data_IF_726552250519
#
_entry.id   IF_726552250519
#
_cell.length_a   1.000
_cell.length_b   1.000
_cell.length_c   1.000
_cell.angle_alpha   90.00
_cell.angle_beta   90.00
_cell.angle_gamma   90.00
#
_symmetry.space_group_name_H-M   'P 1'
#
loop_
_entity.id
_entity.type
_entity.pdbx_description
1 polymer ?
#
# COMPACT_ATOMS: atom_id res chain seq x y z
N UNK A 1 -6.11 -6.42 -7.11
CA UNK A 1 -6.51 -5.15 -6.82
C UNK A 1 -6.27 -4.06 -8.44
N UNK A 2 -6.97 -2.49 -7.81
CA UNK A 2 -5.90 -1.79 -9.13
C UNK A 2 -5.98 0.01 -8.56
N UNK A 3 -4.81 0.16 -9.31
CA UNK A 3 -4.21 1.21 -9.31
C UNK A 3 -4.91 2.16 -9.99
N UNK A 4 -4.79 3.30 -9.06
CA UNK A 4 -5.16 4.89 -10.09
C UNK A 4 -3.94 6.11 -9.97
N UNK A 5 -3.31 6.07 -10.80
CA UNK A 5 -2.10 7.01 -10.46
C UNK A 5 -2.66 8.62 -11.59
N UNK A 6 -3.35 9.01 -11.17
CA UNK A 6 -4.12 10.01 -11.94
C UNK A 6 -3.75 11.47 -11.25
N UNK A 7 -3.56 11.32 -9.88
CA UNK A 7 -3.42 12.40 -9.15
C UNK A 7 -1.67 11.91 -8.30
N UNK A 8 -0.96 11.37 -8.94
CA UNK A 8 0.52 10.97 -8.52
C UNK A 8 1.57 12.14 -8.11
N UNK A 9 2.05 12.00 -7.50
CA UNK A 9 2.31 11.38 -6.29
C UNK A 9 1.47 10.24 -5.24
N UNK A 10 0.21 11.22 -5.68
CA UNK A 10 -1.19 9.90 -4.65
C UNK A 10 -1.62 8.83 -5.31
N UNK A 11 -1.43 7.71 -5.14
CA UNK A 11 -1.50 6.47 -6.17
C UNK A 11 -2.42 5.75 -4.90
N UNK A 12 -3.78 6.09 -5.66
CA UNK A 12 -5.10 5.30 -5.08
C UNK A 12 -5.32 3.63 -5.43
N UNK A 13 -5.48 2.93 -4.08
CA UNK A 13 -5.42 1.27 -4.50
C UNK A 13 -6.77 0.86 -3.94
N UNK A 14 -7.36 -0.44 -4.73
CA UNK A 14 -8.47 -0.46 -4.19
C UNK A 14 -8.34 -1.88 -4.37
N UNK A 15 -8.88 -2.44 -3.41
CA UNK A 15 -8.53 -3.86 -2.84
C UNK A 15 -9.67 -4.89 -3.54
N UNK A 16 -10.74 -4.73 -4.07
CA UNK A 16 -12.04 -5.40 -4.42
C UNK A 16 -11.31 -6.21 -5.57
N UNK A 17 -11.19 -7.46 -5.15
CA UNK A 17 -11.00 -8.58 -5.71
C UNK A 17 -12.47 -8.70 -6.81
N UNK A 18 -11.91 -8.68 -8.13
CA UNK A 18 -13.24 -8.95 -9.18
C UNK A 18 -12.83 -9.96 -9.22
N UNK A 19 -13.73 -10.80 -9.69
CA UNK A 19 -13.53 -12.13 -9.79
C UNK A 19 -13.17 -12.28 -11.46
N UNK A 20 -12.50 -13.12 -11.41
CA UNK A 20 -11.38 -13.22 -12.96
C UNK A 20 -10.42 -11.99 -12.99
N UNK A 21 -9.77 -12.02 -12.55
CA UNK A 21 -8.72 -10.78 -11.93
C UNK A 21 -7.34 -11.42 -12.20
N UNK A 22 -6.41 -10.44 -13.15
CA UNK A 22 -5.32 -10.98 -13.57
C UNK A 22 -4.24 -10.35 -12.44
N UNK A 23 -3.22 -10.99 -11.32
CA UNK A 23 -2.88 -10.86 -10.72
C UNK A 23 -1.16 -10.51 -11.36
N UNK A 24 -0.80 -10.70 -12.78
CA UNK A 24 0.20 -10.31 -13.51
C UNK A 24 -0.34 -9.13 -13.45
N UNK A 25 -1.58 -8.80 -14.24
CA UNK A 25 -1.74 -7.01 -14.03
C UNK A 25 -1.38 -6.21 -13.20
N UNK A 26 -1.95 -6.24 -11.99
CA UNK A 26 -1.93 -6.20 -10.71
C UNK A 26 -0.42 -5.75 -10.43
N UNK A 27 0.29 -6.80 -10.58
CA UNK A 27 2.03 -6.24 -10.65
C UNK A 27 2.31 -5.27 -11.59
N UNK A 28 2.04 -5.47 -12.67
CA UNK A 28 2.11 -4.34 -14.04
C UNK A 28 2.19 -2.62 -13.48
N UNK A 29 0.81 -3.07 -13.24
CA UNK A 29 0.21 -1.43 -12.48
C UNK A 29 1.23 -0.83 -11.18
N UNK A 30 1.53 -1.79 -10.49
CA UNK A 30 2.40 -1.21 -9.57
C UNK A 30 3.90 -0.94 -9.80
N UNK A 31 4.38 -1.86 -10.38
CA UNK A 31 5.48 -1.76 -11.31
C UNK A 31 5.78 -0.43 -12.32
N UNK A 32 4.68 0.13 -13.12
CA UNK A 32 4.49 1.01 -13.88
C UNK A 32 4.64 2.51 -13.04
N UNK A 33 4.49 2.57 -11.70
CA UNK A 33 4.56 3.66 -10.43
C UNK A 33 5.76 3.89 -9.96
N UNK A 34 6.41 2.05 -9.99
CA UNK A 34 8.17 2.18 -9.61
C UNK A 34 9.17 2.55 -10.68
N UNK A 35 8.51 2.71 -11.80
CA UNK A 35 9.34 2.61 -13.11
C UNK A 35 9.19 4.63 -13.09
N UNK A 36 8.34 5.18 -12.88
CA UNK A 36 8.50 6.63 -12.51
C UNK A 36 9.98 7.14 -12.44
N UNK A 37 10.58 6.66 -10.67
CA UNK A 37 12.02 6.41 -10.34
C UNK A 37 11.38 7.85 -9.23
N UNK A 38 10.26 8.10 -9.39
CA UNK A 38 9.86 9.26 -7.81
C UNK A 38 9.49 8.46 -6.80
N UNK A 39 9.43 9.39 -5.08
CA UNK A 39 8.80 8.68 -4.34
C UNK A 39 7.13 9.14 -4.41
N UNK A 40 6.59 8.01 -3.84
CA UNK A 40 5.12 7.98 -3.82
C UNK A 40 4.20 7.52 -2.79
N UNK A 41 3.19 7.82 -1.85
CA UNK A 41 2.42 7.26 -1.39
C UNK A 41 1.02 6.78 -1.71
N UNK A 42 1.35 5.10 -1.28
CA UNK A 42 -0.40 4.50 -1.74
C UNK A 42 -1.36 4.75 -0.52
N UNK A 43 -2.81 5.05 -0.99
CA UNK A 43 -3.65 5.69 -0.40
C UNK A 43 -4.62 4.35 -0.57
N UNK A 44 -5.93 3.66 -0.03
CA UNK A 44 -7.23 3.19 -0.18
C UNK A 44 -7.87 3.49 1.10
N UNK A 45 -9.30 3.40 0.73
CA UNK A 45 -10.34 3.29 0.97
C UNK A 45 -10.91 2.18 1.50
N UNK A 46 -10.42 0.97 1.39
CA UNK A 46 -11.11 -0.36 1.90
C UNK A 46 -9.41 -0.83 2.96
N UNK A 47 -10.00 -1.01 3.89
CA UNK A 47 -9.47 -2.10 4.66
C UNK A 47 -9.20 -3.39 3.97
N UNK A 48 -8.01 -3.92 4.07
CA UNK A 48 -7.82 -5.44 3.21
C UNK A 48 -8.90 -5.92 4.10
N UNK A 49 -9.72 -7.12 3.24
CA UNK A 49 -10.87 -7.97 4.02
C UNK A 49 -9.84 -9.12 4.27
N UNK A 50 -10.33 -9.45 5.87
CA UNK A 50 -9.93 -10.72 6.49
C UNK A 50 -10.07 -12.26 5.72
N UNK A 51 -11.06 -11.82 4.83
CA UNK A 51 -11.70 -13.27 4.03
C UNK A 51 -10.99 -13.78 3.20
N UNK A 52 -9.96 -12.93 2.38
CA UNK A 52 -9.49 -13.37 1.51
C UNK A 52 -8.15 -14.87 1.57
N UNK A 53 -8.19 -15.77 1.88
CA UNK A 53 -6.89 -17.34 1.51
C UNK A 53 -6.38 -17.02 0.77
N UNK A 54 -4.92 -16.33 0.74
CA UNK A 54 -4.54 -16.42 -0.41
C UNK A 54 -3.92 -17.85 -1.01
N UNK A 55 -4.05 -18.40 -1.83
CA UNK A 55 -3.28 -19.77 -2.39
C UNK A 55 -2.28 -19.43 -2.37
N UNK A 56 -1.47 -20.91 -2.08
CA UNK A 56 0.16 -21.06 -1.80
C UNK A 56 0.97 -20.24 -2.83
N UNK A 57 0.42 -20.37 -4.18
CA UNK A 57 0.98 -20.11 -5.76
C UNK A 57 1.29 -18.23 -5.95
N UNK A 58 -0.44 -17.68 -5.06
CA UNK A 58 -0.06 -16.57 -5.23
C UNK A 58 0.81 -15.48 -3.96
N UNK A 59 1.16 -16.31 -2.60
CA UNK A 59 1.63 -15.92 -2.08
C UNK A 59 3.19 -16.14 -2.52
N UNK A 60 3.38 -17.27 -3.63
CA UNK A 60 4.80 -17.47 -4.30
C UNK A 60 5.23 -16.09 -5.06
N UNK A 61 4.10 -15.82 -5.85
CA UNK A 61 4.08 -15.00 -7.12
C UNK A 61 4.33 -13.56 -6.14
N UNK A 62 3.75 -13.36 -5.26
CA UNK A 62 3.92 -12.22 -4.61
C UNK A 62 5.32 -12.14 -4.17
N UNK A 63 5.48 -12.94 -3.20
CA UNK A 63 7.37 -13.13 -3.04
C UNK A 63 8.43 -13.29 -3.74
N UNK A 64 8.27 -13.63 -5.26
CA UNK A 64 8.95 -13.30 -5.83
C UNK A 64 9.08 -11.80 -6.60
N UNK A 65 7.97 -11.10 -6.47
CA UNK A 65 8.05 -9.94 -7.41
C UNK A 65 8.62 -8.96 -6.47
N UNK A 66 8.10 -9.26 -4.70
CA UNK A 66 8.85 -8.87 -3.61
C UNK A 66 10.21 -8.73 -3.72
N UNK A 67 10.48 -9.57 -4.07
CA UNK A 67 12.29 -9.54 -4.10
C UNK A 67 13.21 -9.03 -5.30
N UNK A 68 12.36 -8.72 -6.43
CA UNK A 68 13.05 -8.36 -7.49
C UNK A 68 12.81 -7.25 -7.45
N UNK A 69 11.16 -6.09 -6.84
CA UNK A 69 11.59 -5.24 -6.54
C UNK A 69 12.04 -4.38 -5.25
N UNK A 70 12.13 -5.26 -4.29
CA UNK A 70 12.52 -5.06 -3.26
C UNK A 70 13.73 -3.49 -2.68
N UNK A 71 14.37 -3.03 -3.22
CA UNK A 71 15.10 -1.75 -3.04
C UNK A 71 14.04 -1.02 -3.64
N UNK A 72 13.58 -0.98 -4.61
CA UNK A 72 12.67 0.28 -5.60
C UNK A 72 11.47 0.48 -4.26
N UNK A 73 10.87 -0.84 -3.67
CA UNK A 73 10.21 -0.53 -2.64
C UNK A 73 10.40 0.41 -1.43
N UNK A 74 11.14 0.11 -1.14
CA UNK A 74 12.12 0.93 0.17
C UNK A 74 12.12 2.29 -0.26
N UNK A 75 12.58 2.36 -1.15
CA UNK A 75 13.39 4.05 -1.88
C UNK A 75 11.69 4.65 -2.28
N UNK A 76 10.98 4.11 -2.77
CA UNK A 76 10.19 4.87 -3.77
C UNK A 76 8.64 5.38 -2.73
N UNK A 77 8.42 3.74 -2.13
CA UNK A 77 7.22 4.06 -1.57
C UNK A 77 7.28 4.32 -0.37
N UNK A 78 6.73 5.60 0.13
CA UNK A 78 6.91 6.13 1.38
C UNK A 78 6.04 6.11 2.58
N UNK A 79 4.92 5.24 2.19
CA UNK A 79 3.93 4.70 3.22
C UNK A 79 2.79 4.33 1.74
N UNK A 80 2.07 3.06 2.45
CA UNK A 80 0.67 2.69 2.60
C UNK A 80 -0.06 3.26 3.86
N UNK A 81 -1.42 4.52 3.24
CA UNK A 81 -2.45 4.81 3.81
C UNK A 81 -3.44 4.35 3.65
N UNK A 82 -4.13 3.70 4.80
CA UNK A 82 -5.18 3.28 5.06
C UNK A 82 -6.65 3.77 5.59
N UNK A 83 -7.37 4.13 5.08
CA UNK A 83 -8.86 4.76 5.61
C UNK A 83 -9.29 3.62 6.32
N UNK A 84 -9.57 4.17 7.68
CA UNK A 84 -10.57 2.94 8.63
C UNK A 84 -11.13 4.19 9.97
N UNK A 85 -12.26 4.36 9.40
CA UNK A 85 -13.31 5.25 10.28
C UNK A 85 -13.30 4.87 11.75
N UNK A 86 -13.13 3.47 11.95
CA UNK A 86 -13.16 2.85 13.25
C UNK A 86 -11.95 2.93 14.23
N UNK A 87 -11.86 3.82 15.19
CA UNK A 87 -11.05 3.69 16.13
C UNK A 87 -10.69 2.34 16.82
N UNK A 88 -11.42 1.77 16.89
CA UNK A 88 -11.26 -0.14 17.12
C UNK A 88 -10.17 -0.34 16.41
N UNK A 89 -10.84 -0.71 15.11
CA UNK A 89 -10.43 -1.76 14.51
C UNK A 89 -9.16 -0.70 13.79
N UNK A 90 -8.88 0.72 14.21
CA UNK A 90 -7.47 0.99 14.00
C UNK A 90 -6.84 0.53 15.26
N UNK A 91 -7.06 0.51 15.74
CA UNK A 91 -6.21 0.11 17.13
C UNK A 91 -6.16 -1.71 16.99
N UNK A 92 -7.00 -2.64 16.34
CA UNK A 92 -6.48 -4.17 15.92
C UNK A 92 -5.51 -4.20 14.90
N UNK A 93 -5.27 -3.12 13.91
CA UNK A 93 -4.53 -3.26 13.16
C UNK A 93 -3.04 -2.92 13.28
N UNK A 94 -3.06 -2.02 14.38
CA UNK A 94 -1.28 -2.05 14.59
C UNK A 94 -0.84 -3.71 14.36
N UNK A 95 -0.74 -4.63 15.22
CA UNK A 95 -0.55 -5.44 14.79
C UNK A 95 0.25 -6.05 13.49
N UNK A 96 -0.96 -6.19 12.49
CA UNK A 96 -0.89 -5.76 11.25
C UNK A 96 0.13 -5.44 10.48
N UNK A 97 -0.33 -4.14 11.27
CA UNK A 97 1.15 -2.91 10.31
C UNK A 97 2.45 -3.64 10.10
N UNK A 98 2.74 -3.17 11.72
CA UNK A 98 4.40 -3.69 11.78
C UNK A 98 4.57 -4.79 11.36
N UNK A 99 3.81 -6.00 10.73
CA UNK A 99 4.39 -7.42 10.06
C UNK A 99 4.10 -6.91 8.72
N UNK A 100 3.10 -6.22 8.47
CA UNK A 100 3.10 -5.66 6.92
C UNK A 100 4.65 -5.00 6.09
N UNK A 101 5.31 -3.94 7.62
CA UNK A 101 6.44 -2.86 7.19
C UNK A 101 7.20 -4.18 7.18
N UNK A 102 7.93 -5.49 7.81
CA UNK A 102 8.47 -6.15 7.64
C UNK A 102 8.29 -6.75 6.22
N UNK A 103 7.21 -7.32 5.82
CA UNK A 103 7.13 -7.63 4.51
C UNK A 103 7.59 -7.23 3.39
N UNK A 104 6.71 -5.82 3.23
CA UNK A 104 6.76 -5.28 2.14
C UNK A 104 8.31 -3.69 1.88
N UNK A 105 8.79 -3.25 3.49
CA UNK A 105 9.79 -2.84 3.55
C UNK A 105 9.64 -0.71 3.36
N UNK A 106 8.26 -1.12 3.85
CA UNK A 106 7.82 0.55 3.84
C UNK A 106 6.28 0.61 5.16
N UNK A 107 6.04 1.20 5.50
CA UNK A 107 5.34 1.49 6.86
C UNK A 107 3.84 1.37 6.35
N UNK A 108 2.45 0.78 6.86
CA UNK A 108 1.54 0.75 6.94
C UNK A 108 0.48 1.96 8.07
N UNK A 109 -0.18 3.11 7.72
CA UNK A 109 -0.11 3.94 8.58
C UNK A 109 -1.60 3.75 8.56
N UNK A 110 -2.58 4.09 9.21
CA UNK A 110 -4.39 4.17 9.24
C UNK A 110 -4.13 6.01 9.96
N UNK A 111 -5.47 5.88 8.49
CA UNK A 111 -6.14 7.40 8.64
C UNK A 111 -7.59 7.36 9.43
N UNK A 112 -8.16 8.06 9.97
CA UNK A 112 -9.80 7.74 10.01
C UNK A 112 -10.46 8.41 9.14
N UNK A 113 -9.80 9.06 7.90
CA UNK A 113 -10.99 9.66 6.58
C UNK A 113 -9.75 9.82 5.54
N UNK A 114 -10.35 10.20 4.26
CA UNK A 114 -9.89 10.25 3.09
C UNK A 114 -9.03 11.77 3.27
N UNK A 115 -9.67 12.76 3.79
CA UNK A 115 -8.97 14.11 4.02
C UNK A 115 -7.76 14.09 4.95
N UNK A 116 -7.83 12.75 5.95
CA UNK A 116 -6.50 12.92 7.19
C UNK A 116 -5.25 11.73 6.11
N UNK A 117 -5.56 11.21 5.44
CA UNK A 117 -4.91 10.15 4.39
C UNK A 117 -4.07 10.86 3.50
N UNK A 118 -4.71 11.98 2.70
CA UNK A 118 -4.44 13.05 1.93
C UNK A 118 -3.30 13.87 2.58
N UNK A 119 -3.78 14.23 3.40
CA UNK A 119 -2.97 15.47 4.49
C UNK A 119 -1.80 14.56 4.51
N UNK A 120 -1.76 12.99 5.30
CA UNK A 120 -0.66 12.84 6.11
C UNK A 120 0.38 12.40 4.85
N UNK A 121 0.02 12.06 3.60
CA UNK A 121 0.30 11.63 2.58
C UNK A 121 1.65 13.07 1.89
N UNK A 122 0.69 14.16 1.99
CA UNK A 122 1.45 15.15 1.29
C UNK A 122 2.52 15.52 2.09
N UNK A 123 2.10 15.61 3.50
CA UNK A 123 3.53 15.75 4.39
C UNK A 123 4.35 14.86 4.66
N UNK A 124 4.58 13.28 4.42
CA UNK A 124 5.11 12.42 3.96
C UNK A 124 6.37 12.98 2.74
N UNK A 125 5.31 13.36 1.48
CA UNK A 125 6.16 13.67 0.57
C UNK A 125 6.82 15.13 -0.04
N UNK A 126 6.43 15.66 1.71
CA UNK A 126 6.96 17.22 1.57
C UNK A 126 8.44 16.96 2.79
N UNK A 127 8.64 16.25 3.54
CA UNK A 127 9.71 15.85 4.31
C UNK A 127 10.75 14.36 3.80
N UNK A 128 10.14 13.46 3.11
CA UNK A 128 10.83 12.74 2.41
C UNK A 128 11.19 11.63 3.55
N UNK A 129 10.31 11.32 4.58
CA UNK A 129 10.47 10.52 5.59
C UNK A 129 9.74 10.21 6.52
N UNK A 130 8.85 9.12 6.84
CA UNK A 130 7.93 8.60 8.11
C UNK A 130 8.67 9.30 9.36
N UNK A 131 8.71 10.17 10.11
CA UNK A 131 9.24 10.63 11.73
C UNK A 131 8.46 9.58 12.35
N UNK A 132 9.53 8.80 13.21
CA UNK A 132 9.08 7.67 13.84
C UNK A 132 8.69 8.69 15.44
N UNK A 133 7.08 8.42 15.60
CA UNK A 133 6.64 8.82 16.89
C UNK A 133 6.92 7.65 18.23
#
# INVERSE_FOLDING_TARGET
MTMNSSDFPLVWMNFSHQPGHDAQKDFDEFEANLKRGESFVILSDSSPSEDHEHTPEEKKLVSLWMKKHKLQLRTLVLAMIVVEPSQAKRVAYKAMSAMFAKFWGYPMILAASREQAIDMARELLSTGAVSPQ
#
